data_IF_456463151108
#
_entry.id   IF_456463151108
#
_cell.length_a   1.000
_cell.length_b   1.000
_cell.length_c   1.000
_cell.angle_alpha   90.00
_cell.angle_beta   90.00
_cell.angle_gamma   90.00
#
_symmetry.space_group_name_H-M   'P 1'
#
loop_
_entity.id
_entity.type
_entity.pdbx_description
1 polymer ?
#
# COMPACT_ATOMS: atom_id res chain seq x y z
N UNK A 1 56.02 -44.06 7.90
CA UNK A 1 54.62 -43.18 8.26
C UNK A 1 54.30 -42.23 7.37
N UNK A 2 53.54 -42.24 6.28
CA UNK A 2 52.64 -40.71 5.57
C UNK A 2 51.45 -41.55 5.51
N UNK A 3 50.74 -40.54 6.49
CA UNK A 3 49.53 -40.42 6.53
C UNK A 3 48.97 -39.32 7.15
N UNK A 4 47.82 -38.64 6.32
CA UNK A 4 46.87 -37.48 6.65
C UNK A 4 47.53 -35.78 6.59
N UNK A 5 47.58 -35.43 5.94
CA UNK A 5 47.62 -33.98 5.81
C UNK A 5 47.38 -33.55 4.18
N UNK A 6 46.08 -34.09 4.15
CA UNK A 6 45.20 -33.45 2.79
C UNK A 6 43.17 -33.51 2.45
N UNK A 7 43.34 -32.34 2.18
CA UNK A 7 41.99 -31.71 2.01
C UNK A 7 41.09 -31.77 4.11
N UNK A 8 41.14 -30.56 4.11
CA UNK A 8 39.98 -29.32 4.19
C UNK A 8 39.53 -28.62 4.77
N UNK A 9 40.21 -28.03 3.38
CA UNK A 9 39.66 -26.70 2.88
C UNK A 9 38.29 -26.64 2.41
N UNK A 10 37.43 -26.36 3.51
CA UNK A 10 36.06 -25.82 3.17
C UNK A 10 35.93 -24.98 3.07
N UNK A 11 35.83 -24.32 1.93
CA UNK A 11 35.32 -22.75 1.22
C UNK A 11 33.65 -22.68 1.79
N UNK A 12 33.80 -22.43 2.86
CA UNK A 12 32.43 -21.59 3.50
C UNK A 12 32.26 -20.48 2.42
N UNK A 13 31.59 -20.68 1.42
CA UNK A 13 31.28 -19.48 0.44
C UNK A 13 30.00 -18.87 1.56
N UNK A 14 30.61 -17.90 2.66
CA UNK A 14 29.23 -17.04 2.82
C UNK A 14 28.42 -16.64 1.67
N UNK A 15 27.60 -16.72 1.15
CA UNK A 15 26.76 -16.46 0.47
C UNK A 15 26.27 -14.66 1.45
N UNK A 16 26.99 -13.80 1.76
CA UNK A 16 26.53 -12.58 2.13
C UNK A 16 25.47 -12.67 0.64
N UNK A 17 24.40 -12.49 1.06
CA UNK A 17 22.88 -12.22 0.76
C UNK A 17 23.07 -10.28 0.91
N UNK A 18 24.17 -9.75 0.59
CA UNK A 18 23.94 -8.31 0.24
C UNK A 18 22.75 -7.84 -0.39
N UNK A 19 21.94 -7.96 1.17
CA UNK A 19 21.05 -6.50 0.64
C UNK A 19 21.72 -5.36 0.32
N UNK A 20 21.86 -4.55 -0.68
CA UNK A 20 21.84 -3.94 -1.25
C UNK A 20 21.20 -2.92 -0.39
N UNK A 21 21.95 -1.89 0.60
CA UNK A 21 21.14 -1.20 1.40
C UNK A 21 20.55 0.30 0.18
N UNK A 22 19.65 -0.21 -0.77
CA UNK A 22 18.83 0.43 -1.55
C UNK A 22 19.49 2.04 -1.09
N UNK A 23 19.91 3.12 -2.08
CA UNK A 23 20.28 4.32 -1.46
C UNK A 23 19.03 4.83 -1.50
N UNK A 24 18.93 5.73 -0.22
CA UNK A 24 18.14 6.47 -0.19
C UNK A 24 17.22 7.61 -1.24
N UNK A 25 18.63 7.48 -2.02
CA UNK A 25 18.47 8.16 -3.68
C UNK A 25 17.20 7.68 -4.11
N UNK A 26 16.80 6.45 -4.00
CA UNK A 26 15.70 5.71 -4.85
C UNK A 26 14.63 5.75 -3.96
N UNK A 27 14.12 6.67 -3.47
CA UNK A 27 12.54 6.66 -2.48
C UNK A 27 12.64 7.75 -2.62
N UNK A 28 11.26 8.27 -2.46
CA UNK A 28 10.43 9.34 -2.31
C UNK A 28 10.24 9.79 -1.32
N UNK A 29 10.04 11.08 0.02
CA UNK A 29 9.96 11.29 0.92
C UNK A 29 8.49 10.89 1.55
N UNK A 30 8.12 10.67 1.55
CA UNK A 30 6.19 10.25 2.11
C UNK A 30 5.78 10.86 2.59
N UNK A 31 4.88 12.06 2.01
CA UNK A 31 3.92 13.15 2.34
C UNK A 31 4.55 14.21 1.75
N UNK A 32 5.47 13.78 0.85
CA UNK A 32 6.04 15.31 0.15
C UNK A 32 5.25 16.33 -0.27
N UNK A 33 3.85 15.74 -0.63
CA UNK A 33 3.23 16.60 -1.23
C UNK A 33 1.67 16.23 -0.50
N UNK A 34 1.83 16.10 0.65
CA UNK A 34 0.89 15.82 2.00
C UNK A 34 -0.44 17.06 1.52
N UNK A 35 -1.62 17.09 1.75
CA UNK A 35 -2.59 18.59 1.83
C UNK A 35 -2.30 19.05 3.14
N UNK A 36 -2.47 20.33 3.23
CA UNK A 36 -1.86 21.21 4.14
C UNK A 36 -3.57 21.07 4.85
N UNK A 37 -3.44 21.23 6.55
CA UNK A 37 -4.60 21.16 7.37
C UNK A 37 -6.15 21.77 6.93
N UNK A 38 -5.96 23.02 5.94
CA UNK A 38 -7.19 23.93 5.61
C UNK A 38 -7.64 23.23 4.12
N UNK A 39 -6.37 22.52 3.28
CA UNK A 39 -7.13 21.72 2.20
C UNK A 39 -7.76 20.45 2.85
N UNK A 40 -7.73 20.26 3.78
CA UNK A 40 -7.91 18.87 4.29
C UNK A 40 -9.43 19.58 4.95
N UNK A 41 -10.10 20.18 5.60
CA UNK A 41 -10.74 20.85 6.03
C UNK A 41 -11.66 21.23 4.94
N UNK A 42 -12.03 21.81 3.93
CA UNK A 42 -12.18 22.21 2.74
C UNK A 42 -12.59 20.88 2.09
N UNK A 43 -11.88 19.78 2.19
CA UNK A 43 -12.28 19.03 1.29
C UNK A 43 -13.58 18.04 2.69
N UNK A 44 -13.71 17.67 3.84
CA UNK A 44 -13.99 17.62 4.39
C UNK A 44 -16.06 18.25 5.01
N UNK A 45 -15.39 19.43 4.28
CA UNK A 45 -16.46 20.17 4.94
C UNK A 45 -17.48 20.27 3.54
N UNK A 46 -17.18 20.01 2.37
CA UNK A 46 -17.51 19.64 0.97
C UNK A 46 -17.89 18.75 0.95
N UNK A 47 -17.69 17.69 1.59
CA UNK A 47 -17.75 15.86 1.66
C UNK A 47 -19.02 15.76 2.15
N UNK A 48 -19.57 16.76 3.22
CA UNK A 48 -20.64 16.94 4.20
C UNK A 48 -21.49 17.75 3.57
N UNK A 49 -21.21 19.17 2.36
CA UNK A 49 -22.15 18.93 1.67
C UNK A 49 -22.72 18.24 0.58
N UNK A 50 -22.30 17.49 0.04
CA UNK A 50 -22.46 17.05 -0.87
C UNK A 50 -23.06 15.47 -0.31
N UNK A 51 -23.02 14.67 0.58
CA UNK A 51 -23.10 14.02 1.65
C UNK A 51 -24.51 14.12 1.40
N UNK A 52 -24.98 15.51 1.77
CA UNK A 52 -26.66 15.99 2.20
C UNK A 52 -27.36 15.71 0.70
N UNK A 53 -26.74 15.88 -0.51
CA UNK A 53 -27.09 16.25 -1.36
C UNK A 53 -27.68 15.26 -2.54
N UNK A 54 -26.56 14.36 -2.05
CA UNK A 54 -26.56 12.61 -3.12
C UNK A 54 -27.23 11.72 -2.73
N UNK A 55 -28.91 11.90 -2.77
CA UNK A 55 -29.50 10.76 -2.73
C UNK A 55 -30.13 10.64 -4.38
N UNK A 56 -29.45 9.50 -4.97
CA UNK A 56 -29.85 8.53 -6.59
C UNK A 56 -28.83 9.26 -7.33
N UNK A 57 -28.07 8.57 -7.64
CA UNK A 57 -27.77 8.22 -8.80
C UNK A 57 -27.00 6.98 -9.22
N UNK A 58 -28.18 5.77 -9.93
CA UNK A 58 -27.22 4.81 -10.47
C UNK A 58 -26.26 4.50 -11.75
N UNK A 59 -25.50 3.68 -11.99
CA UNK A 59 -24.18 3.52 -12.84
C UNK A 59 -24.63 2.52 -13.43
N UNK A 60 -24.78 2.30 -15.10
CA UNK A 60 -24.70 1.34 -15.92
C UNK A 60 -23.29 1.39 -16.47
N UNK A 61 -22.51 -0.06 -16.85
CA UNK A 61 -20.92 0.20 -17.05
C UNK A 61 -21.54 -0.90 -18.64
N UNK A 62 -20.26 -0.11 -19.33
CA UNK A 62 -20.22 -0.80 -20.87
C UNK A 62 -18.92 -1.19 -21.24
N UNK A 63 -18.72 -2.14 -22.10
CA UNK A 63 -17.70 -3.26 -21.83
C UNK A 63 -16.90 -2.68 -23.01
N UNK A 64 -15.91 -2.93 -23.14
CA UNK A 64 -14.62 -2.97 -24.14
C UNK A 64 -13.62 -4.33 -24.05
N UNK A 65 -13.21 -4.82 -25.28
CA UNK A 65 -12.47 -6.42 -24.76
C UNK A 65 -10.75 -5.88 -25.71
N UNK A 66 -10.24 -7.39 -25.07
CA UNK A 66 -8.59 -7.04 -25.32
C UNK A 66 -7.50 -6.60 -25.28
N UNK A 67 -6.80 -7.21 -24.45
CA UNK A 67 -5.44 -7.06 -24.28
C UNK A 67 -4.81 -8.60 -23.53
N UNK A 68 -3.60 -9.12 -23.75
CA UNK A 68 -3.28 -10.03 -22.90
C UNK A 68 -3.00 -9.89 -21.31
N UNK A 69 -3.33 -10.92 -20.88
CA UNK A 69 -3.21 -11.08 -19.07
C UNK A 69 -1.61 -10.53 -18.58
N UNK A 70 -1.88 -9.40 -18.38
CA UNK A 70 -0.35 -8.88 -17.39
C UNK A 70 0.10 -10.22 -16.52
N UNK A 71 0.85 -9.94 -16.37
CA UNK A 71 0.89 -10.89 -14.76
C UNK A 71 0.32 -9.99 -13.60
N UNK A 72 -0.95 -11.22 -13.42
CA UNK A 72 -1.58 -11.11 -12.37
C UNK A 72 -1.16 -11.17 -11.07
N UNK A 73 -0.64 -10.55 -10.41
CA UNK A 73 -0.29 -10.72 -8.84
C UNK A 73 -1.83 -10.05 -8.31
N UNK A 74 -2.06 -11.00 -7.29
CA UNK A 74 -2.88 -10.31 -6.62
C UNK A 74 -3.25 -9.02 -6.24
N UNK A 75 -3.77 -8.14 -6.26
CA UNK A 75 -2.78 -6.79 -6.02
C UNK A 75 -3.27 -6.50 -4.66
N UNK A 76 -3.87 -6.92 -3.94
CA UNK A 76 -4.41 -6.42 -2.58
C UNK A 76 -3.64 -7.28 -1.71
N UNK A 77 -2.94 -7.94 -1.92
CA UNK A 77 -2.10 -8.87 -0.96
C UNK A 77 -0.96 -8.83 -1.27
N UNK A 78 -0.08 -8.32 -0.28
CA UNK A 78 1.07 -8.28 -0.28
C UNK A 78 2.13 -9.25 0.56
N UNK A 79 3.14 -9.49 0.30
CA UNK A 79 4.30 -10.42 1.51
C UNK A 79 5.12 -9.74 2.51
N UNK A 80 5.49 -9.96 3.40
CA UNK A 80 6.32 -9.53 4.45
C UNK A 80 7.08 -10.09 4.48
N UNK A 81 8.81 -8.99 3.79
CA UNK A 81 9.95 -9.31 3.92
C UNK A 81 10.33 -9.57 4.89
N UNK A 82 10.21 -8.69 5.91
CA UNK A 82 10.79 -8.42 7.22
C UNK A 82 10.17 -7.88 8.10
N UNK A 83 11.00 -8.14 9.46
CA UNK A 83 10.77 -7.19 10.24
C UNK A 83 12.03 -6.74 11.13
N UNK A 84 11.95 -5.54 11.38
CA UNK A 84 13.38 -5.09 12.20
C UNK A 84 13.26 -6.09 13.49
N UNK A 85 14.44 -5.49 13.56
CA UNK A 85 15.68 -6.34 15.16
C UNK A 85 14.77 -5.97 16.39
N UNK A 86 14.40 -4.49 16.54
CA UNK A 86 13.25 -4.25 17.08
C UNK A 86 12.28 -4.64 17.45
N UNK A 87 11.67 -4.62 16.10
CA UNK A 87 10.04 -5.44 16.13
C UNK A 87 9.26 -3.76 16.00
N UNK A 88 9.83 -2.87 15.78
CA UNK A 88 9.07 -0.98 15.48
C UNK A 88 8.69 -0.95 13.87
N UNK A 89 9.35 -1.69 13.38
CA UNK A 89 8.72 -1.41 11.70
C UNK A 89 8.61 -3.11 11.06
N UNK A 90 8.13 -2.96 9.83
CA UNK A 90 7.76 -4.18 8.96
C UNK A 90 8.11 -3.96 7.67
N UNK A 91 9.00 -4.92 6.77
CA UNK A 91 9.01 -4.18 5.76
C UNK A 91 8.07 -5.95 4.49
N UNK A 92 8.05 -5.07 3.54
CA UNK A 92 6.81 -5.54 2.18
C UNK A 92 7.53 -5.53 1.24
N UNK A 93 7.32 -6.56 -0.21
CA UNK A 93 8.12 -6.68 -1.00
C UNK A 93 8.16 -5.75 -2.08
N UNK A 94 7.82 -4.74 -1.69
CA UNK A 94 7.54 -3.11 -2.49
C UNK A 94 9.25 -2.34 -1.95
N UNK A 95 9.34 -3.10 -0.82
CA UNK A 95 10.49 -2.57 0.25
C UNK A 95 10.29 -1.07 1.28
N UNK A 96 8.92 -0.65 1.31
CA UNK A 96 8.23 0.14 2.04
C UNK A 96 8.30 -0.53 3.10
N UNK A 97 8.64 0.24 4.37
CA UNK A 97 8.84 0.62 6.02
C UNK A 97 7.58 0.71 6.45
N UNK A 98 6.99 0.55 7.43
CA UNK A 98 5.14 0.83 8.36
C UNK A 98 5.96 0.72 9.61
N UNK A 99 6.20 1.32 10.31
CA UNK A 99 6.42 1.89 12.08
C UNK A 99 5.11 0.77 12.25
N UNK A 100 5.44 0.02 13.17
CA UNK A 100 4.42 -1.00 14.31
C UNK A 100 3.82 -0.11 15.13
N UNK A 101 2.62 -0.29 15.95
CA UNK A 101 2.31 0.26 16.88
C UNK A 101 3.04 0.07 18.39
N UNK A 102 3.58 1.07 18.96
CA UNK A 102 4.30 0.41 20.38
C UNK A 102 3.79 -0.25 21.03
N UNK A 103 3.87 -1.44 21.50
CA UNK A 103 3.59 -2.75 22.58
C UNK A 103 3.41 -3.67 21.13
N UNK A 104 3.31 -3.68 20.01
CA UNK A 104 2.43 -4.69 18.96
C UNK A 104 3.83 -5.43 18.36
N UNK A 105 4.77 -5.35 19.30
CA UNK A 105 6.07 -6.26 18.46
C UNK A 105 5.93 -7.57 18.45
N UNK A 106 5.32 -8.18 20.18
CA UNK A 106 5.51 -9.71 20.36
C UNK A 106 3.98 -10.51 19.19
N UNK A 107 3.01 -9.36 18.70
CA UNK A 107 2.64 -9.84 17.55
C UNK A 107 3.13 -10.04 15.89
N UNK A 108 3.78 -8.78 16.24
CA UNK A 108 4.92 -8.56 15.04
C UNK A 108 5.92 -10.06 14.88
N UNK A 109 6.62 -10.19 15.58
CA UNK A 109 7.59 -11.74 15.56
C UNK A 109 6.80 -12.87 15.70
N UNK A 110 5.60 -12.96 15.45
CA UNK A 110 5.01 -14.09 15.63
C UNK A 110 4.72 -14.40 14.20
N UNK A 111 4.93 -13.18 13.51
CA UNK A 111 4.58 -13.45 11.27
C UNK A 111 6.06 -13.80 11.06
N UNK A 112 5.66 -14.74 9.84
CA UNK A 112 6.95 -15.04 9.13
C UNK A 112 7.32 -14.58 7.84
N UNK A 113 8.65 -14.42 7.21
CA UNK A 113 8.89 -13.99 5.74
C UNK A 113 7.95 -14.99 4.86
N UNK A 114 7.61 -13.96 3.85
CA UNK A 114 6.30 -14.38 3.13
C UNK A 114 5.25 -14.58 3.74
N UNK A 115 4.41 -14.49 4.64
CA UNK A 115 3.09 -14.17 5.03
C UNK A 115 2.62 -13.39 4.37
N UNK A 116 1.27 -13.64 3.94
CA UNK A 116 0.67 -12.55 3.15
C UNK A 116 -0.44 -11.95 4.17
N UNK A 117 -0.25 -10.54 3.40
CA UNK A 117 -0.47 -9.07 4.33
C UNK A 117 -1.13 -8.46 3.22
N UNK A 118 -2.30 -8.22 4.14
CA UNK A 118 -3.74 -7.20 3.36
C UNK A 118 -3.42 -5.68 4.45
N UNK A 119 -3.33 -4.55 3.67
CA UNK A 119 -3.60 -3.41 4.17
C UNK A 119 -4.67 -2.83 3.85
N UNK A 120 -4.71 -2.53 5.44
CA UNK A 120 -6.56 -1.97 5.26
C UNK A 120 -6.83 -0.71 6.40
N UNK A 121 -7.35 0.27 5.95
CA UNK A 121 -7.82 1.48 6.71
C UNK A 121 -7.93 1.24 8.22
N UNK A 122 -7.41 1.96 9.17
CA UNK A 122 -7.69 2.01 10.37
C UNK A 122 -8.86 3.17 10.93
N UNK A 123 -9.73 2.55 10.99
CA UNK A 123 -11.23 3.37 11.38
C UNK A 123 -11.43 3.30 13.35
N UNK A 124 -10.40 3.38 13.90
CA UNK A 124 -10.12 3.73 14.85
C UNK A 124 -9.85 5.44 15.38
N UNK A 125 -11.28 5.49 15.99
CA UNK A 125 -11.15 6.69 16.83
C UNK A 125 -9.52 7.46 17.18
N UNK A 126 -8.59 6.92 17.95
CA UNK A 126 -7.39 6.99 18.03
C UNK A 126 -7.05 7.33 16.53
N UNK A 127 -7.03 6.90 15.86
CA UNK A 127 -6.15 6.86 14.59
C UNK A 127 -6.73 8.07 13.85
N UNK A 128 -7.96 8.48 13.95
CA UNK A 128 -8.55 9.61 13.22
C UNK A 128 -8.14 10.89 13.86
N UNK A 129 -8.14 10.83 15.42
CA UNK A 129 -7.59 12.16 16.07
C UNK A 129 -7.02 12.76 16.41
N UNK A 130 -5.22 11.48 16.54
CA UNK A 130 -4.10 12.12 17.14
C UNK A 130 -3.28 11.59 15.89
N UNK A 131 -3.23 11.31 14.52
CA UNK A 131 -2.43 11.15 13.73
C UNK A 131 -1.59 10.29 13.79
N UNK A 132 -2.43 9.14 14.34
CA UNK A 132 -2.08 7.78 14.94
C UNK A 132 -1.90 6.89 13.41
N UNK A 133 -1.94 5.73 13.53
CA UNK A 133 -1.48 4.42 12.83
C UNK A 133 -2.56 4.28 11.56
N UNK A 134 -2.58 5.12 11.02
CA UNK A 134 -3.04 5.77 9.91
C UNK A 134 -4.22 3.86 9.24
N UNK A 135 -3.46 2.93 9.40
CA UNK A 135 -3.57 1.59 8.73
C UNK A 135 -3.64 0.47 9.75
N UNK A 136 -3.85 -0.39 9.19
CA UNK A 136 -3.90 -1.90 9.90
C UNK A 136 -3.18 -3.13 8.53
N UNK A 137 -2.15 -3.73 8.89
CA UNK A 137 -1.29 -5.04 8.13
C UNK A 137 -2.13 -6.19 8.92
N UNK A 138 -2.88 -6.79 8.28
CA UNK A 138 -3.50 -7.81 8.34
C UNK A 138 -2.55 -8.78 8.13
N UNK A 139 -2.11 -9.95 8.49
CA UNK A 139 -1.41 -11.41 8.01
C UNK A 139 -2.41 -12.33 7.83
N UNK A 140 -3.27 -12.28 6.71
CA UNK A 140 -4.04 -12.89 5.96
C UNK A 140 -4.27 -14.75 6.68
N UNK A 141 -2.65 -15.17 6.35
CA UNK A 141 -2.12 -16.63 7.22
C UNK A 141 -3.08 -17.08 8.76
N UNK A 142 -2.80 -16.11 9.64
CA UNK A 142 -3.05 -16.13 10.99
C UNK A 142 -4.19 -15.60 11.46
N UNK A 143 -4.76 -14.70 11.06
CA UNK A 143 -5.97 -13.48 11.18
C UNK A 143 -5.37 -12.03 11.74
N UNK A 144 -4.01 -12.18 12.48
CA UNK A 144 -3.54 -11.25 13.28
C UNK A 144 -3.70 -10.15 12.75
N UNK A 145 -3.67 -8.99 13.52
CA UNK A 145 -3.81 -7.70 12.95
C UNK A 145 -2.63 -6.54 13.44
N UNK A 146 -1.96 -5.91 12.82
CA UNK A 146 -0.82 -4.67 13.82
C UNK A 146 -1.14 -3.47 13.11
N UNK A 147 -1.32 -2.39 13.83
CA UNK A 147 -1.96 -1.10 13.26
C UNK A 147 -0.15 -0.63 12.99
N UNK A 148 -0.18 0.39 11.51
CA UNK A 148 1.04 0.54 11.05
C UNK A 148 0.96 2.25 10.62
N UNK A 149 2.01 2.77 10.98
CA UNK A 149 2.07 4.39 9.65
C UNK A 149 2.94 3.49 8.70
N UNK A 150 2.98 4.36 7.57
CA UNK A 150 3.75 4.34 7.12
C UNK A 150 4.96 4.72 7.03
N UNK A 151 6.44 4.70 7.15
CA UNK A 151 7.76 5.71 7.59
C UNK A 151 8.57 5.75 6.18
N UNK A 152 8.62 4.78 5.49
CA UNK A 152 9.62 4.81 3.91
C UNK A 152 8.67 4.29 3.35
N UNK A 153 8.82 5.64 2.27
CA UNK A 153 8.30 4.99 0.75
C UNK A 153 8.60 3.67 0.27
N UNK A 154 7.61 2.99 -0.85
CA UNK A 154 8.35 1.57 -1.79
C UNK A 154 9.82 2.72 -2.40
N UNK A 155 10.65 1.46 -2.60
CA UNK A 155 11.91 1.67 -3.63
C UNK A 155 11.53 2.14 -4.90
N UNK A 156 11.67 3.15 -5.69
CA UNK A 156 11.45 3.33 -6.82
C UNK A 156 11.19 2.41 -8.34
N UNK A 157 12.80 1.87 -8.25
CA UNK A 157 12.93 0.97 -9.10
C UNK A 157 12.73 -0.84 -8.76
N UNK A 158 11.79 -0.75 -7.58
CA UNK A 158 11.41 -2.22 -7.86
C UNK A 158 10.30 -2.66 -8.81
N UNK A 159 10.31 -3.81 -8.67
CA UNK A 159 9.52 -4.54 -9.84
C UNK A 159 7.42 -4.48 -9.31
N UNK A 160 7.82 -4.48 -7.78
CA UNK A 160 6.18 -4.38 -6.84
C UNK A 160 6.30 -2.56 -6.99
N UNK A 161 6.82 -1.88 -6.76
CA UNK A 161 6.30 -0.67 -6.58
C UNK A 161 5.16 0.06 -8.05
N UNK A 162 4.06 0.67 -7.80
CA UNK A 162 3.15 0.72 -8.45
C UNK A 162 3.46 2.54 -8.75
N UNK A 163 3.35 3.22 -9.75
CA UNK A 163 3.34 4.34 -9.92
C UNK A 163 2.22 5.28 -10.58
N UNK A 164 1.31 6.46 -10.62
CA UNK A 164 0.69 6.32 -11.50
C UNK A 164 0.90 6.77 -12.96
N UNK A 165 0.59 6.19 -14.02
CA UNK A 165 0.91 6.30 -15.47
C UNK A 165 -0.03 6.90 -15.82
N UNK A 166 -1.61 7.31 -15.37
CA UNK A 166 -2.16 7.99 -16.14
C UNK A 166 -3.63 8.08 -15.57
N UNK A 167 -4.07 9.54 -15.84
CA UNK A 167 -5.64 9.80 -14.45
C UNK A 167 -6.70 10.00 -15.91
N UNK A 168 -7.83 9.73 -15.37
CA UNK A 168 -8.75 10.04 -16.35
C UNK A 168 -9.65 11.10 -15.28
N UNK A 169 -9.46 12.40 -15.05
CA UNK A 169 -10.84 12.59 -14.10
C UNK A 169 -11.98 12.60 -14.40
N UNK A 170 -12.46 12.51 -15.44
CA UNK A 170 -13.90 12.49 -15.96
C UNK A 170 -14.75 11.73 -16.01
N UNK A 171 -13.90 10.39 -15.91
CA UNK A 171 -14.39 8.85 -15.34
C UNK A 171 -14.13 8.44 -13.85
N UNK A 172 -13.24 9.34 -13.21
CA UNK A 172 -12.40 9.07 -12.04
C UNK A 172 -11.68 7.34 -11.95
N UNK A 173 -10.97 7.27 -13.58
CA UNK A 173 -10.01 6.29 -13.54
C UNK A 173 -8.55 6.70 -13.39
N UNK A 174 -7.73 5.63 -13.00
CA UNK A 174 -6.32 5.45 -13.03
C UNK A 174 -5.62 4.62 -13.49
N UNK A 175 -4.48 5.00 -14.59
CA UNK A 175 -4.20 3.67 -14.88
C UNK A 175 -2.57 3.95 -13.98
N UNK A 176 -2.09 2.59 -13.51
CA UNK A 176 -1.23 2.20 -12.76
C UNK A 176 0.05 1.93 -13.60
N UNK A 177 1.38 2.00 -13.09
CA UNK A 177 2.72 1.33 -14.22
C UNK A 177 2.81 0.09 -14.20
N UNK A 178 1.97 -0.78 -13.79
CA UNK A 178 1.68 -2.36 -14.49
C UNK A 178 0.21 -2.45 -15.59
N UNK A 179 0.08 -1.24 -15.63
CA UNK A 179 -0.86 -0.74 -17.08
C UNK A 179 -2.50 -1.42 -16.52
N UNK A 180 -2.27 -1.79 -14.81
CA UNK A 180 -3.60 -1.77 -14.46
C UNK A 180 -4.83 -0.68 -14.57
N UNK A 181 -5.73 -0.94 -14.69
CA UNK A 181 -6.43 0.73 -15.04
C UNK A 181 -7.54 0.10 -13.87
N UNK A 182 -8.04 1.45 -12.68
CA UNK A 182 -8.42 1.05 -11.62
C UNK A 182 -9.85 2.35 -11.50
N UNK A 183 -11.03 2.33 -11.38
CA UNK A 183 -12.53 2.82 -10.90
C UNK A 183 -12.06 3.36 -10.13
N UNK A 184 -11.56 4.17 -9.99
CA UNK A 184 -11.92 5.21 -8.44
C UNK A 184 -13.22 5.54 -8.07
N UNK A 185 -13.79 5.81 -6.32
CA UNK A 185 -14.96 6.41 -5.69
C UNK A 185 -14.85 7.83 -6.40
N UNK A 186 -16.02 8.29 -7.30
CA UNK A 186 -16.20 9.02 -7.81
C UNK A 186 -16.51 10.20 -6.49
N UNK A 187 -17.01 9.90 -5.59
CA UNK A 187 -17.15 10.81 -4.33
C UNK A 187 -16.02 12.01 -4.30
N UNK A 188 -14.63 10.52 -4.27
CA UNK A 188 -13.41 11.42 -4.07
C UNK A 188 -12.52 11.66 -5.33
N UNK A 189 -13.63 12.31 -6.24
CA UNK A 189 -12.71 12.95 -7.30
C UNK A 189 -12.00 14.35 -6.72
N UNK A 190 -12.18 14.86 -5.92
CA UNK A 190 -11.40 16.00 -5.82
C UNK A 190 -9.91 15.63 -5.16
N UNK A 191 -9.88 14.39 -4.39
CA UNK A 191 -9.01 14.05 -4.20
C UNK A 191 -7.48 13.43 -5.47
N UNK A 192 -8.49 13.12 -6.00
CA UNK A 192 -7.78 12.24 -7.64
C UNK A 192 -6.75 13.47 -8.43
N UNK A 193 -8.26 14.76 -8.25
CA UNK A 193 -7.30 15.90 -8.78
C UNK A 193 -6.23 16.76 -8.44
N UNK A 194 -5.52 15.76 -7.71
CA UNK A 194 -4.35 16.35 -7.06
C UNK A 194 -3.52 15.51 -7.06
N UNK A 195 -3.36 14.21 -7.63
CA UNK A 195 -2.42 13.39 -7.77
C UNK A 195 -2.45 13.57 -9.39
N UNK A 196 -1.09 13.20 -9.43
CA UNK A 196 0.04 13.24 -10.21
C UNK A 196 0.69 12.30 -11.33
N UNK A 197 1.08 12.09 -12.02
CA UNK A 197 1.49 11.09 -12.76
C UNK A 197 3.29 10.94 -11.96
N UNK A 198 3.66 9.88 -12.15
CA UNK A 198 4.69 9.33 -11.06
C UNK A 198 4.32 9.49 -9.38
N UNK A 199 3.26 9.19 -8.84
CA UNK A 199 2.92 9.58 -7.75
C UNK A 199 3.31 8.18 -7.31
N UNK A 200 3.61 7.04 -6.29
CA UNK A 200 3.60 6.29 -5.97
C UNK A 200 2.77 5.40 -5.01
N UNK A 201 1.50 4.38 -5.75
CA UNK A 201 0.31 4.11 -5.31
C UNK A 201 1.09 2.61 -4.35
N UNK A 202 0.50 2.14 -3.15
CA UNK A 202 0.38 1.05 -2.47
C UNK A 202 -1.17 0.70 -2.46
N UNK A 203 -1.54 -0.27 -3.17
CA UNK A 203 -2.72 -1.35 -3.08
C UNK A 203 -3.60 -1.42 -1.30
N UNK A 204 -4.08 -1.24 -1.30
CA UNK A 204 -4.93 -1.75 0.32
C UNK A 204 -5.80 -2.26 0.12
N UNK A 205 -6.43 -3.07 0.86
CA UNK A 205 -8.27 -3.63 0.83
C UNK A 205 -9.47 -3.07 1.64
N UNK A 206 -10.60 -2.38 1.08
CA UNK A 206 -11.28 -1.83 1.92
C UNK A 206 -12.16 -3.11 2.03
N UNK A 207 -12.37 -3.32 3.52
CA UNK A 207 -12.95 -4.29 3.96
C UNK A 207 -14.04 -3.94 3.92
N UNK A 208 -15.58 -5.34 3.74
CA UNK A 208 -16.59 -4.86 3.85
C UNK A 208 -17.39 -4.39 4.77
N UNK A 209 -18.12 -3.59 5.30
CA UNK A 209 -18.25 -3.26 6.35
C UNK A 209 -19.88 -3.59 6.42
N UNK A 210 -20.94 -3.10 7.59
CA UNK A 210 -22.21 -3.63 7.84
C UNK A 210 -23.11 -3.37 6.12
N UNK A 211 -22.59 -1.80 5.86
CA UNK A 211 -23.19 -1.50 4.55
C UNK A 211 -22.32 -1.82 3.33
N UNK A 212 -22.88 -2.63 2.34
CA UNK A 212 -22.13 -2.86 1.22
C UNK A 212 -21.59 -2.10 0.18
N UNK A 213 -20.48 -2.39 0.58
CA UNK A 213 -19.02 -1.36 -0.18
C UNK A 213 -18.95 -1.47 -1.45
N UNK A 214 -19.17 -0.75 -1.81
CA UNK A 214 -19.16 -0.42 -4.16
C UNK A 214 -17.76 -0.82 -4.44
N UNK A 215 -16.85 -0.21 -3.28
CA UNK A 215 -15.49 -0.63 -3.54
C UNK A 215 -15.09 -1.40 -2.70
N UNK A 216 -13.69 -2.39 -3.07
CA UNK A 216 -13.47 -3.55 -2.70
C UNK A 216 -11.77 -3.23 -2.26
N UNK A 217 -11.37 -2.42 -2.91
CA UNK A 217 -9.99 -1.44 -2.69
C UNK A 217 -9.84 -0.40 -2.01
N UNK A 218 -8.40 -0.33 -1.59
CA UNK A 218 -7.97 1.52 -1.41
C UNK A 218 -6.57 1.57 -2.11
N UNK A 219 -6.58 2.70 -2.98
CA UNK A 219 -4.97 2.89 -3.64
C UNK A 219 -4.51 4.31 -2.20
N UNK A 220 -3.53 3.90 -1.96
CA UNK A 220 -2.68 4.71 -1.17
C UNK A 220 -1.83 5.66 -1.63
N UNK A 221 -2.03 6.89 -2.30
CA UNK A 221 -0.85 7.74 -2.63
C UNK A 221 -0.07 8.04 -1.36
N UNK A 222 1.45 7.72 -1.63
CA UNK A 222 2.41 8.05 -0.66
C UNK A 222 2.91 9.12 -0.84
N UNK A 223 2.69 9.56 -1.84
CA UNK A 223 3.26 11.34 -1.90
C UNK A 223 2.32 12.05 -1.01
N UNK A 224 1.30 12.12 -1.39
CA UNK A 224 -0.24 12.75 -0.41
C UNK A 224 -0.41 11.79 1.21
N UNK A 225 -0.59 11.13 1.56
CA UNK A 225 -0.62 10.38 2.52
C UNK A 225 -2.06 10.16 2.41
N UNK A 226 -2.73 9.99 1.09
CA UNK A 226 -4.44 10.48 1.16
C UNK A 226 -4.71 8.74 0.59
N UNK A 227 -5.80 8.56 0.82
CA UNK A 227 -6.43 7.13 0.05
C UNK A 227 -7.35 7.33 -0.40
N UNK A 228 -7.86 6.38 -2.15
CA UNK A 228 -9.00 6.94 -2.23
C UNK A 228 -9.52 4.85 -2.80
N UNK A 229 -10.51 4.91 -2.88
CA UNK A 229 -11.53 3.81 -2.88
C UNK A 229 -11.79 3.29 -4.18
N UNK A 230 -11.32 2.26 -4.33
CA UNK A 230 -10.92 2.19 -5.88
C UNK A 230 -11.53 0.22 -6.23
N UNK A 231 -12.38 -0.54 -7.32
CA UNK A 231 -12.04 -1.33 -8.47
C UNK A 231 -11.24 -1.42 -9.02
N UNK A 232 -10.63 -2.32 -9.32
CA UNK A 232 -9.58 -2.67 -10.78
C UNK A 232 -11.24 -3.02 -11.75
N UNK A 233 -10.14 -2.64 -12.87
CA UNK A 233 -11.46 -2.77 -14.14
C UNK A 233 -10.78 -3.93 -14.91
N UNK A 234 -11.65 -4.83 -14.93
CA UNK A 234 -10.77 -6.04 -16.02
C UNK A 234 -10.92 -5.93 -17.32
#
# INVERSE_FOLDING_TARGET
>A
MQTLTKYFTIATIFLTTTFAFANDADRIEVGSRALTENEKKELLEQEKKEFLSSEKKELSPTIYDNQYPPLVFNHYTHNLVGISVLGDYLIIEDGSQWNIKYGSSKAAFSWKENDPIMIVKNNSFYSSYFNGYGYKMVNTRTGSAIEVKLHLSPILDNPYTLQVAAINPTTSEVILSDNSLWQLDPSQKKILMKWIASDVVIIGTNPKGWFNNSYENILINVNMLQEIKANRVE
#
